data_IF_491006764907
#
_entry.id   IF_491006764907
#
_cell.length_a   1.000
_cell.length_b   1.000
_cell.length_c   1.000
_cell.angle_alpha   90.00
_cell.angle_beta   90.00
_cell.angle_gamma   90.00
#
_symmetry.space_group_name_H-M   'P 1'
#
loop_
_entity.id
_entity.type
_entity.pdbx_description
1 polymer ?
#
# COMPACT_ATOMS: atom_id res chain seq x y z
N UNK A 1 -49.25 -8.99 -2.12
CA UNK A 1 -49.33 -8.72 -3.60
C UNK A 1 -50.39 -9.65 -4.35
N UNK A 2 -51.13 -9.18 -5.16
CA UNK A 2 -52.44 -10.34 -5.67
C UNK A 2 -51.67 -10.67 -7.08
N UNK A 3 -52.35 -11.63 -7.40
CA UNK A 3 -51.79 -12.48 -8.27
C UNK A 3 -52.54 -12.03 -9.60
N UNK A 4 -52.36 -11.45 -10.67
CA UNK A 4 -52.64 -10.70 -11.65
C UNK A 4 -53.37 -11.88 -12.78
N UNK A 5 -53.36 -13.08 -12.65
CA UNK A 5 -54.17 -14.43 -13.28
C UNK A 5 -55.22 -14.52 -12.74
N UNK A 6 -55.33 -14.63 -11.35
CA UNK A 6 -56.47 -15.41 -10.49
C UNK A 6 -56.48 -14.51 -9.79
N UNK A 7 -56.40 -13.40 -9.24
CA UNK A 7 -56.62 -12.22 -8.22
C UNK A 7 -56.48 -12.86 -6.86
N UNK A 8 -56.05 -13.69 -6.20
CA UNK A 8 -55.60 -14.17 -5.30
C UNK A 8 -54.30 -13.57 -4.35
N UNK A 9 -54.27 -13.81 -3.23
CA UNK A 9 -53.41 -12.65 -2.04
C UNK A 9 -52.40 -13.84 -2.27
N UNK A 10 -50.88 -13.18 -2.29
CA UNK A 10 -49.35 -13.64 -2.39
C UNK A 10 -48.82 -13.43 -0.97
N UNK A 11 -47.87 -14.04 -0.76
CA UNK A 11 -47.32 -13.95 -0.17
C UNK A 11 -46.45 -12.71 -0.38
N UNK A 12 -45.46 -12.58 0.66
CA UNK A 12 -44.44 -11.45 0.19
C UNK A 12 -43.14 -11.99 -0.61
N UNK A 13 -42.77 -11.67 -1.54
CA UNK A 13 -41.59 -12.15 -2.26
C UNK A 13 -42.13 -13.47 -3.20
N UNK A 14 -43.23 -13.88 -3.33
CA UNK A 14 -43.16 -14.89 -3.78
C UNK A 14 -43.09 -14.95 -5.53
N UNK A 15 -42.13 -15.83 -6.21
CA UNK A 15 -41.70 -16.00 -7.59
C UNK A 15 -42.93 -17.04 -8.22
N UNK A 16 -43.80 -17.36 -8.26
CA UNK A 16 -45.29 -18.07 -8.28
C UNK A 16 -46.40 -18.43 -7.45
N UNK A 17 -47.54 -18.27 -8.44
CA UNK A 17 -49.17 -18.74 -8.12
C UNK A 17 -49.22 -19.65 -7.10
N UNK A 18 -49.41 -20.28 -5.68
CA UNK A 18 -49.39 -21.21 -5.34
C UNK A 18 -51.04 -21.74 -5.76
N UNK A 19 -51.82 -20.78 -5.95
CA UNK A 19 -53.28 -20.89 -6.82
C UNK A 19 -53.13 -21.72 -8.26
N UNK A 20 -52.79 -20.87 -8.93
CA UNK A 20 -52.83 -21.40 -10.32
C UNK A 20 -51.83 -21.27 -11.18
N UNK A 21 -50.49 -21.76 -10.51
CA UNK A 21 -49.48 -21.84 -11.28
C UNK A 21 -48.64 -20.99 -11.62
N UNK A 22 -49.18 -19.75 -12.11
CA UNK A 22 -48.45 -18.35 -12.96
C UNK A 22 -46.90 -17.99 -12.37
N UNK A 23 -46.18 -18.14 -13.09
CA UNK A 23 -44.89 -18.02 -12.66
C UNK A 23 -44.56 -16.31 -13.33
N UNK A 24 -43.99 -15.36 -12.03
CA UNK A 24 -43.69 -14.28 -11.89
C UNK A 24 -42.20 -13.99 -12.09
N UNK A 25 -42.30 -13.83 -13.93
CA UNK A 25 -40.48 -13.16 -14.58
C UNK A 25 -40.71 -11.91 -14.24
N UNK A 26 -39.52 -11.29 -13.93
CA UNK A 26 -38.78 -10.17 -13.87
C UNK A 26 -39.43 -9.25 -12.80
N UNK A 27 -38.74 -9.49 -11.65
CA UNK A 27 -39.07 -8.39 -10.22
C UNK A 27 -37.88 -8.07 -9.96
N UNK A 28 -37.25 -6.69 -10.11
CA UNK A 28 -35.87 -6.90 -9.86
C UNK A 28 -36.29 -6.10 -8.19
N UNK A 29 -35.06 -6.78 -7.09
CA UNK A 29 -34.99 -6.26 -6.15
C UNK A 29 -34.61 -4.57 -6.23
N UNK A 30 -34.97 -4.28 -4.90
CA UNK A 30 -34.58 -2.67 -5.11
C UNK A 30 -33.37 -2.33 -4.70
N UNK A 31 -32.17 -2.27 -4.49
CA UNK A 31 -30.95 -2.32 -4.42
C UNK A 31 -30.86 -1.66 -2.82
N UNK A 32 -31.40 -0.77 -2.44
CA UNK A 32 -31.68 0.05 -0.75
C UNK A 32 -32.52 -0.26 0.18
N UNK A 33 -33.77 -1.93 -0.28
CA UNK A 33 -34.37 -1.63 0.56
C UNK A 33 -34.58 -3.08 0.75
N UNK A 34 -34.23 -3.75 -0.93
CA UNK A 34 -34.28 -5.14 -1.12
C UNK A 34 -36.05 -5.70 -1.06
N UNK A 35 -36.87 -4.58 -1.51
CA UNK A 35 -38.33 -4.91 -1.96
C UNK A 35 -37.95 -5.30 -2.92
N UNK A 36 -39.26 -6.18 -3.82
CA UNK A 36 -39.00 -7.13 -5.29
C UNK A 36 -40.06 -5.89 -5.95
N UNK A 37 -39.49 -5.24 -6.75
CA UNK A 37 -40.20 -4.23 -7.63
C UNK A 37 -40.37 -4.51 -9.17
N UNK A 38 -41.09 -3.58 -9.89
CA UNK A 38 -41.36 -3.74 -11.28
C UNK A 38 -39.90 -3.70 -12.11
N UNK A 39 -39.36 -4.35 -12.68
CA UNK A 39 -38.13 -3.93 -13.44
C UNK A 39 -38.53 -2.43 -13.99
N UNK A 40 -39.50 -1.95 -14.68
CA UNK A 40 -39.58 -0.89 -15.04
C UNK A 40 -39.92 0.26 -14.37
N UNK A 41 -39.72 -0.08 -13.34
CA UNK A 41 -40.03 1.00 -11.49
C UNK A 41 -38.71 2.18 -11.92
N UNK A 42 -39.48 3.39 -11.81
CA UNK A 42 -38.02 4.47 -11.71
C UNK A 42 -37.87 5.28 -10.16
N UNK A 43 -39.02 4.15 -9.42
CA UNK A 43 -38.88 4.58 -7.93
C UNK A 43 -39.45 3.39 -7.45
N UNK A 44 -38.40 3.07 -5.91
CA UNK A 44 -39.41 2.01 -5.35
C UNK A 44 -40.67 2.27 -4.67
N UNK A 45 -41.52 1.52 -4.94
CA UNK A 45 -42.70 1.95 -3.44
C UNK A 45 -43.08 1.75 -2.55
N UNK A 46 -41.81 1.30 -1.97
CA UNK A 46 -41.72 0.67 -0.58
C UNK A 46 -40.53 1.82 0.02
N UNK A 47 -39.62 2.08 -0.32
CA UNK A 47 -38.68 3.12 0.39
C UNK A 47 -38.93 4.58 -0.21
N UNK A 48 -39.29 4.64 -1.70
CA UNK A 48 -39.21 5.79 -2.24
C UNK A 48 -37.85 6.26 -3.08
N UNK A 49 -37.06 5.40 -2.75
CA UNK A 49 -35.66 5.81 -3.54
C UNK A 49 -35.55 5.08 -5.33
N UNK A 50 -35.23 6.56 -5.92
CA UNK A 50 -35.04 6.16 -7.51
C UNK A 50 -34.33 5.22 -7.90
N UNK A 51 -34.44 4.21 -8.60
CA UNK A 51 -33.96 3.36 -9.21
C UNK A 51 -32.57 3.83 -10.60
N UNK A 52 -31.53 3.06 -10.79
CA UNK A 52 -31.09 3.74 -11.51
C UNK A 52 -31.29 2.85 -12.77
N UNK A 53 -31.73 3.19 -13.92
CA UNK A 53 -32.01 3.62 -15.06
C UNK A 53 -31.06 2.56 -15.68
N UNK A 54 -31.06 1.09 -16.00
CA UNK A 54 -30.09 1.36 -17.34
C UNK A 54 -31.05 1.53 -18.89
N UNK A 55 -30.03 1.82 -19.70
CA UNK A 55 -30.75 2.38 -20.69
C UNK A 55 -30.88 0.48 -21.70
N UNK A 56 -32.17 0.98 -22.01
CA UNK A 56 -32.97 0.18 -22.79
C UNK A 56 -32.72 0.07 -24.07
N UNK A 57 -32.30 -1.22 -25.39
CA UNK A 57 -32.51 -1.07 -26.44
C UNK A 57 -31.30 -2.01 -27.26
N UNK A 58 -31.29 -3.41 -27.15
CA UNK A 58 -31.26 -4.06 -28.29
C UNK A 58 -31.97 -5.72 -28.43
N UNK A 59 -33.24 -5.71 -29.04
CA UNK A 59 -33.69 -6.76 -29.32
C UNK A 59 -33.39 -7.74 -30.13
N UNK A 60 -33.10 -9.12 -29.99
CA UNK A 60 -32.92 -9.82 -30.51
C UNK A 60 -33.64 -9.99 -32.26
N UNK A 61 -32.36 -10.37 -33.17
CA UNK A 61 -33.12 -11.25 -34.65
C UNK A 61 -31.91 -12.58 -34.98
N UNK A 62 -32.47 -13.52 -35.97
CA UNK A 62 -31.59 -14.57 -35.84
C UNK A 62 -30.32 -15.07 -36.78
N UNK A 63 -29.87 -16.08 -36.43
CA UNK A 63 -28.88 -16.90 -37.04
C UNK A 63 -28.70 -16.40 -38.54
N UNK A 64 -27.11 -15.56 -39.09
CA UNK A 64 -26.84 -15.58 -40.15
C UNK A 64 -24.95 -15.64 -39.78
N UNK A 65 -24.74 -16.74 -40.06
CA UNK A 65 -23.42 -17.80 -40.28
C UNK A 65 -22.22 -16.45 -40.27
N UNK A 66 -21.51 -15.89 -39.88
CA UNK A 66 -20.07 -15.06 -40.33
C UNK A 66 -18.71 -14.72 -39.21
N UNK A 67 -17.82 -15.32 -39.45
CA UNK A 67 -16.52 -15.36 -38.78
C UNK A 67 -16.11 -15.32 -37.30
N UNK A 68 -15.70 -16.02 -37.62
CA UNK A 68 -15.40 -15.71 -35.55
C UNK A 68 -14.31 -14.83 -35.43
N UNK A 69 -15.15 -13.60 -34.43
CA UNK A 69 -14.76 -12.78 -34.02
C UNK A 69 -13.48 -13.59 -32.14
N UNK A 70 -12.43 -13.81 -32.44
CA UNK A 70 -11.48 -13.53 -31.80
C UNK A 70 -11.63 -12.62 -31.07
N UNK A 71 -12.91 -12.47 -29.71
CA UNK A 71 -12.12 -11.53 -28.60
C UNK A 71 -11.27 -12.15 -27.88
N UNK A 72 -10.01 -11.51 -28.35
CA UNK A 72 -8.73 -12.25 -27.56
C UNK A 72 -8.48 -11.30 -26.24
N UNK A 73 -8.57 -12.33 -25.03
CA UNK A 73 -8.14 -11.77 -23.76
C UNK A 73 -6.88 -10.94 -24.32
N UNK A 74 -6.90 -9.77 -24.16
CA UNK A 74 -5.50 -9.00 -24.35
C UNK A 74 -4.53 -9.07 -22.96
N UNK A 75 -3.89 -10.17 -23.49
CA UNK A 75 -3.14 -10.61 -22.57
C UNK A 75 -1.96 -9.08 -22.32
N UNK A 76 -2.06 -8.40 -23.11
CA UNK A 76 -0.58 -6.95 -22.72
C UNK A 76 -1.13 -6.37 -21.47
N UNK A 77 -1.66 -6.24 -21.18
CA UNK A 77 -2.47 -5.42 -19.55
C UNK A 77 -1.23 -5.83 -18.52
N UNK A 78 -0.71 -7.30 -18.55
CA UNK A 78 0.42 -8.15 -17.56
C UNK A 78 1.79 -7.22 -18.24
N UNK A 79 2.29 -7.04 -19.21
CA UNK A 79 3.22 -6.29 -20.04
C UNK A 79 3.41 -4.33 -19.70
N UNK A 80 2.43 -4.33 -19.98
CA UNK A 80 2.65 -2.30 -19.63
C UNK A 80 3.09 -2.32 -18.00
N UNK A 81 2.31 -3.12 -17.39
CA UNK A 81 2.83 -2.81 -15.42
C UNK A 81 4.09 -3.11 -15.52
N UNK A 82 4.78 -3.99 -15.94
CA UNK A 82 5.98 -4.56 -15.64
C UNK A 82 7.09 -3.74 -17.21
N UNK A 83 7.02 -3.32 -17.89
CA UNK A 83 8.36 -2.86 -18.92
C UNK A 83 8.28 -1.26 -18.57
N UNK A 84 7.71 -0.30 -17.77
CA UNK A 84 8.50 0.83 -17.28
C UNK A 84 9.49 0.97 -16.48
N UNK A 85 9.80 -0.20 -15.69
CA UNK A 85 10.92 -0.35 -15.03
C UNK A 85 12.09 -0.52 -15.29
N UNK A 86 12.27 -0.34 -16.90
CA UNK A 86 13.93 -0.70 -17.19
C UNK A 86 14.39 0.07 -18.08
N UNK A 87 14.03 1.40 -18.85
CA UNK A 87 14.29 2.71 -19.17
C UNK A 87 14.18 3.81 -18.94
N UNK A 88 15.39 4.29 -18.14
CA UNK A 88 15.33 5.82 -17.62
C UNK A 88 16.36 5.88 -17.11
N UNK A 89 17.62 4.91 -17.20
CA UNK A 89 19.11 5.53 -16.70
C UNK A 89 19.77 5.11 -17.68
N UNK A 90 20.25 5.66 -18.69
CA UNK A 90 21.70 6.33 -19.63
C UNK A 90 21.09 7.34 -20.34
N UNK A 91 21.57 8.31 -19.95
CA UNK A 91 23.39 9.03 -21.20
C UNK A 91 23.75 10.11 -20.30
N UNK A 92 24.92 9.87 -20.24
CA UNK A 92 26.11 10.52 -19.40
C UNK A 92 27.09 10.66 -20.55
N UNK A 93 27.21 12.01 -20.04
CA UNK A 93 28.67 12.73 -21.01
C UNK A 93 29.07 12.67 -22.13
N UNK A 94 29.34 14.30 -22.40
CA UNK A 94 30.28 14.91 -23.26
C UNK A 94 30.91 15.95 -22.67
N UNK A 95 32.47 16.47 -22.85
CA UNK A 95 32.98 17.01 -21.70
C UNK A 95 33.48 18.66 -22.59
N UNK A 96 34.43 18.92 -21.96
CA UNK A 96 35.26 20.28 -22.54
C UNK A 96 34.74 21.63 -22.92
N UNK A 97 35.36 22.61 -22.65
CA UNK A 97 36.47 23.59 -21.91
C UNK A 97 36.13 25.28 -22.81
N UNK A 98 36.63 25.72 -21.70
CA UNK A 98 36.91 27.25 -22.00
C UNK A 98 37.88 28.28 -20.24
N UNK A 99 39.07 28.46 -20.87
CA UNK A 99 39.96 28.95 -19.76
C UNK A 99 39.86 30.05 -19.73
N UNK A 100 40.73 31.00 -18.48
CA UNK A 100 41.30 31.78 -18.40
C UNK A 100 41.12 33.58 -18.78
N UNK A 101 41.03 34.50 -17.55
CA UNK A 101 41.77 35.27 -17.12
C UNK A 101 41.52 36.22 -16.01
N UNK A 102 42.56 36.61 -15.30
CA UNK A 102 43.11 38.15 -14.66
C UNK A 102 42.62 38.45 -13.61
N UNK A 103 43.22 38.76 -12.41
CA UNK A 103 43.54 39.39 -11.05
C UNK A 103 43.93 41.10 -11.14
N UNK A 104 43.45 42.48 -11.08
CA UNK A 104 43.96 42.34 -9.51
C UNK A 104 42.94 43.04 -8.61
N UNK A 105 43.32 43.40 -7.53
CA UNK A 105 43.00 43.85 -6.13
C UNK A 105 43.06 45.43 -6.51
N UNK A 106 42.35 46.14 -5.14
CA UNK A 106 42.60 47.36 -4.12
C UNK A 106 42.36 47.26 -2.58
N UNK A 107 43.33 47.66 -2.19
CA UNK A 107 43.74 48.17 -0.46
C UNK A 107 42.48 49.59 -0.34
N UNK A 108 42.23 49.83 0.90
CA UNK A 108 42.90 50.23 2.28
C UNK A 108 42.28 50.29 3.48
N UNK A 109 42.76 50.60 4.80
CA UNK A 109 42.99 50.59 5.40
C UNK A 109 42.09 52.01 6.05
N UNK A 110 41.34 52.22 6.54
CA UNK A 110 42.32 51.93 8.67
C UNK A 110 41.06 52.65 9.70
N UNK A 111 41.33 52.17 10.80
CA UNK A 111 41.24 53.07 11.90
C UNK A 111 40.50 53.58 12.33
N UNK A 112 40.46 53.48 14.22
CA UNK A 112 40.46 54.12 15.01
C UNK A 112 39.35 53.63 16.27
N UNK A 113 39.62 52.82 17.11
CA UNK A 113 39.18 53.30 18.82
C UNK A 113 37.92 54.06 19.50
N UNK A 114 37.49 53.22 20.30
CA UNK A 114 37.81 51.78 21.19
C UNK A 114 36.54 52.53 21.96
N UNK A 115 36.36 51.66 23.03
CA UNK A 115 35.88 51.19 24.33
C UNK A 115 35.50 49.60 24.39
N UNK A 116 35.74 49.17 26.02
CA UNK A 116 35.52 47.79 26.30
C UNK A 116 34.50 47.97 26.82
N UNK A 117 33.78 46.64 26.04
CA UNK A 117 32.85 45.71 27.45
C UNK A 117 33.33 44.47 26.94
N UNK A 118 34.21 43.66 28.53
CA UNK A 118 34.61 42.87 28.79
C UNK A 118 33.42 41.73 28.71
N UNK A 119 33.37 41.10 27.84
CA UNK A 119 32.71 39.88 27.39
C UNK A 119 33.37 38.71 26.84
N UNK A 120 33.29 37.73 27.73
CA UNK A 120 33.96 36.81 27.43
C UNK A 120 34.16 36.39 26.17
N UNK A 121 34.45 36.41 25.05
CA UNK A 121 34.31 35.38 23.93
C UNK A 121 34.37 34.31 24.20
N UNK A 122 32.97 33.88 24.45
CA UNK A 122 32.81 32.06 24.63
C UNK A 122 33.23 32.01 22.86
N UNK A 123 34.16 30.81 22.84
CA UNK A 123 34.40 30.14 21.24
C UNK A 123 32.92 29.46 21.28
N UNK A 124 31.84 29.98 20.48
CA UNK A 124 30.67 29.40 20.00
C UNK A 124 30.69 27.76 19.78
N UNK A 125 31.45 26.58 20.79
CA UNK A 125 31.15 25.52 20.19
C UNK A 125 29.51 25.19 19.48
N UNK A 126 30.19 24.56 18.55
CA UNK A 126 29.11 24.47 17.43
C UNK A 126 28.53 23.22 18.14
N UNK A 127 27.40 23.65 18.05
CA UNK A 127 26.38 22.65 18.90
C UNK A 127 25.00 22.13 17.57
N UNK A 128 25.15 20.84 17.44
CA UNK A 128 24.26 20.19 16.76
C UNK A 128 22.87 19.67 17.22
N UNK A 129 22.63 19.95 18.72
CA UNK A 129 21.22 19.68 19.53
C UNK A 129 19.90 20.55 19.02
N UNK A 130 19.12 19.92 19.06
CA UNK A 130 17.76 20.10 18.02
C UNK A 130 17.08 19.50 16.93
N UNK A 131 16.32 20.04 16.72
CA UNK A 131 15.56 19.10 15.23
C UNK A 131 15.88 19.60 14.39
N UNK A 132 16.17 18.78 13.24
CA UNK A 132 16.28 18.86 11.29
C UNK A 132 15.49 18.55 10.82
N UNK A 133 15.54 19.38 9.67
CA UNK A 133 14.39 19.01 8.44
C UNK A 133 15.36 18.62 7.17
N UNK A 134 14.42 17.91 6.36
CA UNK A 134 15.03 17.74 5.34
C UNK A 134 14.88 18.93 3.99
N UNK A 135 15.59 19.13 3.02
CA UNK A 135 15.05 20.62 2.63
C UNK A 135 15.21 20.35 1.07
N UNK A 136 16.02 19.19 0.73
CA UNK A 136 16.30 19.05 -0.41
C UNK A 136 14.85 17.45 -1.21
N UNK A 137 14.04 17.37 -0.38
CA UNK A 137 13.27 16.75 -0.53
C UNK A 137 12.33 16.68 -1.97
N UNK A 138 11.88 15.94 -2.99
CA UNK A 138 11.01 16.19 -3.95
C UNK A 138 9.38 15.89 -3.36
N UNK A 139 9.35 16.10 -2.11
CA UNK A 139 7.91 15.95 -1.45
C UNK A 139 8.00 17.17 -0.29
N UNK A 140 6.54 18.20 -0.36
CA UNK A 140 6.52 18.77 0.66
C UNK A 140 6.20 18.05 2.11
N UNK A 141 5.26 17.06 2.27
CA UNK A 141 4.62 16.26 2.92
C UNK A 141 5.24 14.97 3.54
N UNK A 142 6.20 14.52 2.38
CA UNK A 142 7.20 13.10 2.84
C UNK A 142 8.50 13.50 2.89
N UNK A 143 9.45 13.26 3.78
CA UNK A 143 10.68 13.85 3.88
C UNK A 143 11.61 13.10 4.95
N UNK A 144 12.51 13.43 5.34
CA UNK A 144 13.19 12.83 6.52
C UNK A 144 13.73 13.70 7.58
N UNK A 145 13.99 14.11 9.09
CA UNK A 145 13.65 14.48 9.88
C UNK A 145 14.79 13.72 10.88
N UNK A 146 15.51 14.83 11.40
CA UNK A 146 16.41 14.12 12.35
C UNK A 146 16.55 14.75 14.06
N UNK A 147 16.65 14.21 15.00
CA UNK A 147 16.77 15.13 16.37
C UNK A 147 18.17 14.98 17.00
N UNK A 148 19.12 15.64 17.28
CA UNK A 148 20.05 15.54 18.13
C UNK A 148 20.39 15.92 19.39
N UNK A 149 20.22 15.12 20.49
CA UNK A 149 20.87 15.25 21.56
C UNK A 149 21.98 14.51 22.27
N UNK A 150 22.74 15.38 22.42
CA UNK A 150 24.11 15.48 22.80
C UNK A 150 24.76 14.69 22.20
N UNK A 151 25.31 13.51 22.29
CA UNK A 151 25.99 12.64 21.38
C UNK A 151 25.42 11.29 21.06
N UNK A 152 23.98 11.98 20.38
CA UNK A 152 22.90 10.95 19.74
C UNK A 152 22.06 11.64 18.52
N UNK A 153 21.89 10.49 17.91
CA UNK A 153 21.28 11.61 16.47
C UNK A 153 20.17 10.08 16.15
N UNK A 154 18.97 10.87 15.82
CA UNK A 154 18.13 9.72 15.32
C UNK A 154 17.50 10.09 14.19
N UNK A 155 17.19 9.46 13.19
CA UNK A 155 16.26 10.27 11.92
C UNK A 155 15.24 9.33 11.16
N UNK A 156 14.17 10.55 11.22
CA UNK A 156 13.03 9.54 10.76
C UNK A 156 12.36 9.65 9.22
N UNK A 157 11.54 9.05 8.69
CA UNK A 157 11.01 8.99 7.62
C UNK A 157 9.83 9.44 7.96
N UNK A 158 9.51 11.11 7.96
CA UNK A 158 8.01 11.82 8.08
C UNK A 158 7.23 11.44 6.92
N UNK A 159 5.56 11.03 7.49
CA UNK A 159 4.91 11.64 6.60
C UNK A 159 3.68 12.39 7.15
N UNK A 160 3.12 13.46 6.48
CA UNK A 160 2.53 14.42 6.74
C UNK A 160 1.01 13.69 7.03
N UNK A 161 0.51 13.35 5.64
CA UNK A 161 -0.53 13.27 5.64
C UNK A 161 -1.20 12.02 6.22
N UNK A 162 -0.82 10.82 7.04
CA UNK A 162 -1.09 10.25 7.81
C UNK A 162 -0.53 9.92 8.91
N UNK A 163 -0.20 11.44 9.29
CA UNK A 163 0.98 11.56 10.59
C UNK A 163 1.73 10.54 11.36
N UNK A 164 2.43 9.48 10.34
CA UNK A 164 3.51 8.92 10.52
C UNK A 164 4.71 9.11 10.51
N UNK A 165 5.82 8.35 11.50
CA UNK A 165 6.76 8.40 11.47
C UNK A 165 7.81 7.23 11.80
N UNK A 166 8.49 6.68 10.45
CA UNK A 166 9.46 5.71 11.25
C UNK A 166 10.72 6.03 10.99
N UNK A 167 11.38 5.36 12.48
CA UNK A 167 12.72 5.11 12.50
C UNK A 167 13.68 4.68 10.89
N UNK A 168 14.72 5.73 10.24
CA UNK A 168 15.71 5.09 9.67
C UNK A 168 17.19 4.95 10.46
N UNK A 169 17.23 6.06 11.11
CA UNK A 169 18.33 5.93 12.00
C UNK A 169 18.77 6.12 13.53
N UNK A 170 19.53 5.06 14.29
CA UNK A 170 19.52 5.77 15.59
C UNK A 170 20.90 5.77 15.44
N UNK A 171 22.13 6.61 16.23
CA UNK A 171 23.25 6.60 16.22
C UNK A 171 24.01 7.63 16.87
N UNK A 172 25.28 7.24 16.65
CA UNK A 172 26.12 8.39 17.66
C UNK A 172 26.55 9.91 17.09
N UNK A 173 26.67 10.67 17.65
CA UNK A 173 27.16 12.05 17.65
C UNK A 173 28.37 12.07 17.94
N UNK A 174 29.47 12.63 17.43
CA UNK A 174 30.96 13.23 18.07
C UNK A 174 31.62 14.31 17.30
N UNK A 175 31.72 15.33 17.78
CA UNK A 175 31.92 16.82 17.48
C UNK A 175 33.76 16.23 17.91
N UNK A 176 34.16 17.80 16.78
CA UNK A 176 35.64 17.96 17.05
C UNK A 176 36.19 18.36 17.96
N UNK A 177 37.25 18.33 18.90
CA UNK A 177 37.63 19.18 19.84
C UNK A 177 38.03 20.39 19.93
N UNK A 178 38.17 20.51 18.90
CA UNK A 178 38.26 22.47 18.28
C UNK A 178 37.53 23.46 17.85
N UNK A 179 36.28 22.97 17.68
CA UNK A 179 35.31 24.16 17.43
C UNK A 179 34.90 24.23 16.37
N UNK A 180 35.49 23.32 15.41
CA UNK A 180 35.15 23.25 13.99
C UNK A 180 33.97 23.56 13.50
N UNK A 181 33.87 24.67 12.49
CA UNK A 181 32.57 24.75 12.03
C UNK A 181 32.22 24.03 10.62
N UNK A 182 33.20 23.24 10.15
CA UNK A 182 33.05 21.66 9.18
C UNK A 182 33.79 20.87 9.40
N UNK A 183 32.91 19.40 9.59
CA UNK A 183 33.60 18.13 9.78
C UNK A 183 32.70 17.34 9.68
N UNK A 184 33.32 15.93 9.38
CA UNK A 184 32.89 14.83 9.38
C UNK A 184 32.64 13.89 10.58
N UNK A 185 31.81 12.92 10.63
CA UNK A 185 31.84 11.70 11.89
C UNK A 185 31.45 10.77 11.52
N UNK A 186 31.99 9.77 12.25
CA UNK A 186 31.51 8.12 11.71
C UNK A 186 30.27 7.99 12.23
N UNK A 187 28.35 7.94 12.80
CA UNK A 187 27.95 7.23 13.15
C UNK A 187 27.67 5.77 13.38
N UNK A 188 27.91 5.33 15.06
CA UNK A 188 27.40 4.17 14.84
C UNK A 188 26.48 3.66 15.19
N UNK A 189 25.71 2.36 14.51
CA UNK A 189 24.34 2.76 14.67
C UNK A 189 24.02 1.74 15.69
N UNK A 190 23.23 2.12 16.73
CA UNK A 190 22.23 1.76 17.54
C UNK A 190 21.00 0.17 17.10
N UNK A 191 21.93 -0.38 17.41
CA UNK A 191 21.36 -1.69 16.72
C UNK A 191 20.11 -2.09 17.38
N UNK A 192 20.25 -1.79 18.90
CA UNK A 192 18.93 -2.35 19.25
C UNK A 192 17.66 -1.80 19.19
N UNK A 193 17.39 -0.16 18.96
CA UNK A 193 16.78 0.24 18.54
C UNK A 193 16.30 0.14 16.93
N UNK A 194 17.22 0.13 16.11
CA UNK A 194 17.00 -0.04 14.54
C UNK A 194 16.69 -1.47 14.42
N UNK A 195 17.24 -2.51 14.87
CA UNK A 195 16.78 -4.34 14.62
C UNK A 195 14.88 -3.91 14.25
N UNK A 196 14.19 -3.28 14.96
CA UNK A 196 12.72 -3.43 15.24
C UNK A 196 11.98 -2.31 14.32
N UNK A 197 13.01 -1.60 13.44
CA UNK A 197 12.64 -0.61 12.35
C UNK A 197 12.65 -1.10 11.13
N UNK A 198 11.85 -1.56 10.76
CA UNK A 198 11.89 -2.05 9.10
C UNK A 198 12.04 -0.94 8.16
N UNK A 199 12.06 0.08 8.24
CA UNK A 199 12.70 1.04 7.29
C UNK A 199 14.05 2.01 7.52
N UNK A 200 14.63 1.69 8.64
CA UNK A 200 16.09 1.66 8.91
C UNK A 200 17.05 0.90 8.23
N UNK A 201 18.00 2.13 8.14
CA UNK A 201 19.37 1.53 6.96
C UNK A 201 19.80 0.72 8.19
N UNK A 202 20.20 -0.32 7.30
CA UNK A 202 21.12 -1.86 8.28
C UNK A 202 22.19 -1.67 8.81
N UNK A 203 22.90 -0.35 8.04
CA UNK A 203 24.24 -0.03 7.97
C UNK A 203 25.17 -0.28 9.48
N UNK A 204 25.74 -0.78 10.05
CA UNK A 204 26.68 -0.58 11.09
C UNK A 204 27.50 0.72 11.45
N UNK A 205 27.78 1.49 10.45
CA UNK A 205 27.78 2.82 10.43
C UNK A 205 27.29 3.53 9.34
N UNK A 206 26.87 4.39 9.42
CA UNK A 206 27.33 5.89 8.23
C UNK A 206 27.88 7.37 8.92
N UNK A 207 28.45 7.45 7.78
CA UNK A 207 29.13 8.76 7.59
C UNK A 207 28.29 10.16 7.30
N UNK A 208 28.42 10.82 8.14
CA UNK A 208 27.51 12.75 8.37
C UNK A 208 28.56 13.61 7.72
N UNK A 209 28.66 14.31 7.53
CA UNK A 209 28.78 15.67 6.94
C UNK A 209 28.61 16.89 7.80
N UNK A 210 28.61 17.71 8.58
CA UNK A 210 28.33 19.20 8.81
C UNK A 210 29.54 20.15 8.16
N UNK A 211 28.44 21.07 7.58
CA UNK A 211 29.24 22.26 6.52
C UNK A 211 27.70 23.22 6.23
N UNK A 212 28.47 24.84 6.64
CA UNK A 212 27.70 25.56 6.66
C UNK A 212 25.76 25.46 7.16
N UNK A 213 26.06 25.16 8.30
CA UNK A 213 24.68 25.00 9.10
C UNK A 213 23.48 23.89 7.89
N UNK A 214 24.26 22.88 7.70
CA UNK A 214 23.87 21.95 6.69
C UNK A 214 24.40 20.55 7.27
N UNK A 215 23.52 19.20 7.92
CA UNK A 215 23.93 17.84 7.81
C UNK A 215 23.64 17.11 7.00
N UNK A 216 24.33 16.53 6.06
CA UNK A 216 24.28 15.39 4.90
C UNK A 216 24.80 14.35 5.18
N UNK A 217 24.14 13.38 4.61
CA UNK A 217 24.16 11.67 4.68
C UNK A 217 23.62 11.00 3.11
N UNK A 218 24.63 9.73 2.94
CA UNK A 218 23.28 9.25 1.97
C UNK A 218 22.14 8.28 2.31
N UNK A 219 21.17 8.18 1.92
CA UNK A 219 20.14 7.46 2.30
C UNK A 219 20.01 6.90 0.89
N UNK A 220 20.26 4.62 1.62
CA UNK A 220 20.04 3.86 0.56
C UNK A 220 18.75 3.52 0.72
N UNK A 221 17.65 3.37 -0.24
CA UNK A 221 16.24 2.30 0.12
C UNK A 221 15.81 2.05 -1.21
N UNK A 222 14.92 0.89 -1.10
CA UNK A 222 14.08 -0.01 -2.39
C UNK A 222 15.38 0.17 -2.96
N UNK A 223 16.70 -0.02 -3.03
CA UNK A 223 17.78 -0.56 -4.54
C UNK A 223 18.29 1.23 -5.23
N UNK A 224 17.43 2.64 -4.12
CA UNK A 224 18.33 3.98 -4.67
C UNK A 224 18.89 4.71 -3.70
N UNK A 225 20.08 5.39 -4.08
CA UNK A 225 20.68 6.05 -3.23
C UNK A 225 20.61 7.27 -3.20
N UNK A 226 20.03 8.46 -2.23
CA UNK A 226 19.97 9.61 -2.77
C UNK A 226 20.84 10.59 -1.18
N UNK A 227 21.58 11.55 -1.78
CA UNK A 227 21.88 12.55 -0.35
C UNK A 227 20.92 13.44 0.02
N UNK A 228 21.21 13.46 1.29
CA UNK A 228 20.36 13.81 1.83
C UNK A 228 20.59 15.04 2.62
N UNK A 229 20.08 16.39 2.98
CA UNK A 229 20.84 17.84 3.36
C UNK A 229 19.68 17.96 4.34
N UNK A 230 19.99 18.17 5.43
CA UNK A 230 19.11 18.56 6.72
C UNK A 230 19.39 19.94 7.15
N UNK A 231 18.43 21.05 7.22
CA UNK A 231 18.84 21.87 7.75
C UNK A 231 18.34 22.11 9.23
N UNK A 232 18.32 23.34 10.35
CA UNK A 232 18.08 23.56 11.62
C UNK A 232 16.54 23.91 11.64
N UNK A 233 15.69 23.49 12.34
CA UNK A 233 14.14 23.03 12.49
C UNK A 233 14.14 24.61 13.55
N UNK A 234 13.58 26.07 13.10
CA UNK A 234 13.29 26.82 14.07
C UNK A 234 11.44 26.74 14.55
N UNK A 235 11.61 26.31 16.27
CA UNK A 235 10.89 26.23 16.48
C UNK A 235 9.74 24.55 16.25
N UNK A 236 8.92 24.37 17.65
CA UNK A 236 8.58 23.06 17.62
C UNK A 236 7.68 22.50 16.42
N UNK A 237 8.61 22.00 15.14
CA UNK A 237 7.89 20.73 14.76
C UNK A 237 7.30 19.76 15.55
N UNK A 238 5.87 19.49 15.96
CA UNK A 238 5.29 18.54 16.17
C UNK A 238 5.79 17.32 15.94
N UNK A 239 7.06 17.28 15.75
CA UNK A 239 7.67 15.51 16.50
C UNK A 239 6.77 15.09 17.78
N UNK A 240 5.55 14.23 17.63
CA UNK A 240 5.08 13.74 18.41
C UNK A 240 5.66 12.98 19.71
N UNK A 241 5.69 13.73 20.84
CA UNK A 241 6.96 13.19 21.98
C UNK A 241 6.83 11.62 21.89
N UNK A 242 8.21 11.47 22.31
CA UNK A 242 9.05 9.82 22.23
C UNK A 242 8.09 9.21 22.93
N UNK A 243 8.00 7.94 22.36
CA UNK A 243 7.48 6.75 23.10
C UNK A 243 8.13 6.19 24.04
N UNK A 244 7.66 6.89 25.31
CA UNK A 244 7.91 5.96 26.94
C UNK A 244 7.56 4.63 26.47
N UNK A 245 9.66 4.00 26.70
CA UNK A 245 10.01 2.80 26.45
C UNK A 245 9.26 2.10 27.52
N UNK A 246 8.73 0.38 27.05
CA UNK A 246 7.73 -0.49 27.75
C UNK A 246 8.59 -0.84 29.10
N UNK A 247 8.06 -0.27 30.62
CA UNK A 247 8.33 -1.32 31.52
C UNK A 247 7.59 -3.09 31.38
N UNK A 248 8.65 -4.16 31.24
CA UNK A 248 7.74 -5.28 31.49
C UNK A 248 6.94 -5.46 32.71
N UNK A 249 5.86 -5.51 32.64
CA UNK A 249 5.05 -6.32 33.77
C UNK A 249 3.49 -7.28 33.41
N UNK A 250 3.05 -8.16 33.37
CA UNK A 250 2.84 -9.70 32.57
C UNK A 250 1.43 -9.30 31.86
N UNK A 251 0.71 -9.76 30.97
CA UNK A 251 -0.27 -9.60 30.09
C UNK A 251 -1.60 -9.98 31.08
N UNK A 252 -2.48 -9.96 30.14
CA UNK A 252 -3.95 -10.11 30.15
C UNK A 252 -4.99 -10.07 28.54
N UNK A 253 -5.15 -11.30 28.50
CA UNK A 253 -5.71 -11.75 26.87
C UNK A 253 -7.04 -10.37 26.35
N UNK A 254 -6.44 -9.56 25.17
CA UNK A 254 -7.43 -9.04 25.13
C UNK A 254 -7.07 -8.51 23.46
N UNK A 255 -5.51 -8.87 22.92
CA UNK A 255 -4.64 -7.96 21.88
C UNK A 255 -4.66 -8.76 20.86
N UNK A 256 -5.17 -10.25 20.68
CA UNK A 256 -5.38 -10.52 19.04
C UNK A 256 -6.08 -10.16 18.17
N UNK A 257 -7.77 -9.84 18.29
CA UNK A 257 -8.27 -9.22 17.82
C UNK A 257 -8.26 -7.53 17.19
N UNK A 258 -7.70 -6.73 17.53
CA UNK A 258 -6.81 -5.29 16.85
C UNK A 258 -5.93 -6.08 16.08
N UNK A 259 -4.96 -7.25 16.35
CA UNK A 259 -3.55 -6.88 15.39
C UNK A 259 -4.13 -7.82 14.33
N UNK A 260 -4.76 -8.92 14.00
CA UNK A 260 -5.54 -9.32 12.74
C UNK A 260 -6.46 -8.51 12.13
N UNK A 261 -6.95 -7.67 12.55
CA UNK A 261 -7.69 -6.88 12.24
C UNK A 261 -7.17 -5.78 11.46
N UNK A 262 -5.51 -5.35 11.87
CA UNK A 262 -4.67 -4.63 11.02
C UNK A 262 -3.89 -5.55 10.14
N UNK A 263 -3.85 -6.24 10.08
CA UNK A 263 -3.18 -7.42 9.28
C UNK A 263 -4.04 -7.63 8.03
N UNK A 264 -5.35 -7.91 8.26
CA UNK A 264 -6.35 -8.15 7.43
C UNK A 264 -6.45 -6.52 5.82
N UNK A 265 -6.58 -5.49 7.25
CA UNK A 265 -6.71 -4.23 6.44
C UNK A 265 -5.46 -3.86 5.29
N UNK A 266 -4.31 -4.26 6.04
CA UNK A 266 -2.90 -4.21 4.93
C UNK A 266 -3.29 -4.83 3.58
N UNK A 267 -3.76 -6.52 3.94
CA UNK A 267 -4.05 -7.10 2.89
C UNK A 267 -4.68 -6.94 1.62
N UNK A 268 -6.27 -6.08 2.45
CA UNK A 268 -7.23 -5.39 2.08
C UNK A 268 -6.71 -4.42 0.74
N UNK A 269 -5.67 -3.37 1.15
CA UNK A 269 -5.17 -2.55 0.06
C UNK A 269 -4.49 -3.12 -0.71
N UNK A 270 -4.05 -4.45 -0.87
CA UNK A 270 -3.03 -5.25 -1.78
C UNK A 270 -4.20 -5.98 -2.43
N UNK A 271 -4.98 -6.60 -1.87
CA UNK A 271 -6.43 -7.48 -2.77
C UNK A 271 -7.02 -6.05 -3.87
N UNK A 272 -7.22 -4.90 -3.29
CA UNK A 272 -8.10 -4.68 -3.90
C UNK A 272 -7.21 -3.53 -5.15
N UNK A 273 -6.07 -3.37 -5.42
CA UNK A 273 -5.38 -3.15 -5.79
C UNK A 273 -5.31 -4.09 -7.39
N UNK A 274 -5.25 -5.28 -7.10
CA UNK A 274 -6.13 -6.73 -8.31
C UNK A 274 -7.41 -6.92 -8.66
N UNK A 275 -8.12 -7.16 -7.48
CA UNK A 275 -9.64 -7.26 -7.54
C UNK A 275 -10.52 -6.25 -7.65
N UNK A 276 -10.40 -4.75 -7.67
CA UNK A 276 -11.11 -3.91 -7.51
C UNK A 276 -11.87 -4.42 -6.10
N UNK A 277 -13.75 -3.81 -6.49
CA UNK A 277 -14.83 -4.51 -5.31
C UNK A 277 -14.91 -5.66 -5.27
N UNK A 278 -14.26 -6.64 -6.48
CA UNK A 278 -14.34 -8.48 -6.70
C UNK A 278 -13.43 -9.57 -5.75
N UNK A 279 -13.92 -8.72 -4.33
CA UNK A 279 -13.43 -9.78 -2.94
C UNK A 279 -14.29 -9.39 -1.54
N UNK A 280 -13.92 -10.27 -0.62
CA UNK A 280 -13.99 -10.02 0.82
C UNK A 280 -13.22 -10.65 1.35
N UNK A 281 -12.80 -10.08 2.67
CA UNK A 281 -11.95 -10.36 3.76
C UNK A 281 -12.66 -10.44 5.15
N UNK A 282 -12.90 -11.37 5.53
CA UNK A 282 -12.83 -12.12 6.73
C UNK A 282 -11.57 -12.73 7.58
N UNK A 283 -12.25 -12.53 9.00
CA UNK A 283 -11.27 -12.76 10.43
C UNK A 283 -12.24 -13.65 11.10
N UNK A 284 -11.54 -14.68 11.52
CA UNK A 284 -12.14 -16.05 12.29
C UNK A 284 -11.63 -16.44 12.70
N UNK A 285 -11.06 -17.16 14.41
CA UNK A 285 -10.69 -17.49 14.69
C UNK A 285 -8.92 -17.16 15.05
N UNK A 286 -8.09 -16.52 14.54
CA UNK A 286 -7.00 -15.71 14.33
C UNK A 286 -6.30 -16.24 13.02
N UNK A 287 -7.37 -16.41 12.08
CA UNK A 287 -6.97 -16.88 10.35
C UNK A 287 -7.76 -15.55 9.59
N UNK A 288 -6.72 -15.10 8.72
CA UNK A 288 -7.77 -14.52 7.37
C UNK A 288 -7.97 -15.26 6.01
N UNK A 289 -9.36 -14.70 6.31
CA UNK A 289 -9.76 -15.32 4.90
C UNK A 289 -10.30 -14.59 3.86
N UNK A 290 -9.68 -14.57 2.34
CA UNK A 290 -10.00 -13.87 1.52
C UNK A 290 -10.19 -14.83 0.52
N UNK A 291 -11.30 -13.89 -0.42
CA UNK A 291 -12.48 -14.76 -1.02
C UNK A 291 -12.31 -13.50 -2.74
N UNK A 292 -11.80 -14.18 -3.16
CA UNK A 292 -11.95 -13.41 -4.58
C UNK A 292 -12.25 -14.28 -5.78
N UNK A 293 -13.29 -12.70 -6.61
CA UNK A 293 -13.80 -13.66 -7.57
C UNK A 293 -13.48 -13.30 -8.94
N UNK A 294 -13.52 -13.55 -10.16
CA UNK A 294 -12.80 -12.90 -11.59
C UNK A 294 -13.72 -12.97 -12.65
N UNK A 295 -14.10 -11.60 -12.85
CA UNK A 295 -15.46 -11.89 -14.32
C UNK A 295 -14.92 -12.67 -15.49
N UNK A 296 -15.92 -14.06 -15.63
CA UNK A 296 -15.67 -15.21 -16.44
C UNK A 296 -15.29 -15.81 -15.94
N UNK A 297 -14.60 -16.26 -14.61
CA UNK A 297 -13.52 -17.56 -14.33
C UNK A 297 -14.99 -18.54 -14.00
N UNK A 298 -16.16 -18.78 -13.98
CA UNK A 298 -17.51 -20.12 -13.91
C UNK A 298 -17.51 -20.41 -15.24
N UNK A 299 -17.19 -19.38 -16.53
CA UNK A 299 -17.82 -19.37 -17.90
C UNK A 299 -16.64 -20.52 -17.82
N UNK A 300 -15.11 -20.02 -17.91
CA UNK A 300 -14.09 -20.39 -18.51
C UNK A 300 -14.06 -21.75 -17.89
N UNK A 301 -14.11 -22.34 -16.32
CA UNK A 301 -14.53 -23.47 -15.73
C UNK A 301 -15.14 -24.67 -16.78
N UNK A 302 -16.24 -24.13 -16.49
CA UNK A 302 -17.42 -24.33 -17.63
C UNK A 302 -17.37 -24.89 -18.62
N UNK A 303 -16.44 -24.19 -19.68
CA UNK A 303 -16.03 -24.59 -20.74
C UNK A 303 -15.17 -25.65 -21.01
N UNK A 304 -13.80 -25.41 -19.48
CA UNK A 304 -13.01 -26.65 -19.54
C UNK A 304 -13.61 -28.41 -19.22
N UNK A 305 -14.89 -27.96 -18.41
CA UNK A 305 -15.20 -29.25 -18.04
C UNK A 305 -16.06 -29.75 -19.51
N UNK A 306 -16.78 -29.41 -20.10
CA UNK A 306 -17.52 -29.60 -21.18
C UNK A 306 -16.32 -30.14 -22.55
N UNK A 307 -15.23 -29.22 -22.31
CA UNK A 307 -14.14 -30.28 -23.38
C UNK A 307 -13.45 -31.15 -22.83
N UNK A 308 -13.84 -32.15 -21.60
CA UNK A 308 -13.01 -32.96 -20.82
C UNK A 308 -12.01 -32.61 -19.98
N UNK A 309 -11.41 -31.70 -20.18
CA UNK A 309 -10.04 -31.11 -19.44
C UNK A 309 -10.06 -30.97 -17.83
N UNK A 310 -9.15 -31.17 -17.58
CA UNK A 310 -8.93 -31.34 -15.67
C UNK A 310 -8.39 -30.29 -15.06
N UNK A 311 -7.57 -30.90 -13.89
CA UNK A 311 -7.01 -29.76 -12.92
C UNK A 311 -5.60 -29.52 -13.96
N UNK A 312 -5.07 -29.83 -14.54
CA UNK A 312 -3.69 -29.44 -15.81
C UNK A 312 -4.00 -28.85 -16.91
N UNK A 313 -5.53 -28.50 -17.06
CA UNK A 313 -5.92 -27.83 -17.93
C UNK A 313 -5.03 -26.35 -18.14
N UNK A 314 -4.40 -25.67 -19.19
CA UNK A 314 -3.37 -24.47 -18.90
C UNK A 314 -4.13 -23.36 -17.95
N UNK A 315 -5.18 -22.95 -19.11
CA UNK A 315 -6.02 -21.56 -17.93
C UNK A 315 -6.33 -21.99 -16.67
N UNK A 316 -6.73 -23.21 -16.26
CA UNK A 316 -6.85 -22.91 -15.23
C UNK A 316 -5.36 -23.48 -13.72
N UNK A 317 -4.42 -23.90 -14.20
CA UNK A 317 -3.25 -23.70 -14.30
C UNK A 317 -2.35 -22.99 -13.83
N UNK A 318 -2.97 -21.60 -14.86
CA UNK A 318 -2.74 -20.28 -15.15
C UNK A 318 -3.28 -19.15 -13.41
N UNK A 319 -4.47 -19.49 -13.38
CA UNK A 319 -5.53 -18.84 -12.45
C UNK A 319 -4.44 -20.27 -11.17
N UNK A 320 -4.36 -21.08 -11.03
CA UNK A 320 -4.04 -21.52 -9.36
C UNK A 320 -2.06 -20.87 -9.30
N UNK A 321 -1.52 -20.59 -10.40
CA UNK A 321 -0.28 -20.52 -10.40
C UNK A 321 -0.24 -18.88 -10.01
N UNK A 322 -1.21 -17.96 -10.01
CA UNK A 322 -1.33 -16.45 -9.93
C UNK A 322 -1.81 -16.43 -8.49
N UNK A 323 -3.06 -17.33 -8.15
CA UNK A 323 -3.22 -17.40 -6.44
C UNK A 323 -1.83 -17.85 -5.76
N UNK A 324 -1.27 -18.80 -5.94
CA UNK A 324 -0.03 -19.20 -4.91
C UNK A 324 0.59 -17.94 -5.16
N UNK A 325 0.97 -17.56 -6.43
CA UNK A 325 1.71 -16.25 -5.96
C UNK A 325 1.53 -15.40 -4.73
N UNK A 326 0.18 -14.85 -5.22
CA UNK A 326 -0.62 -13.96 -4.62
C UNK A 326 -0.43 -14.36 -2.74
N UNK A 327 -0.41 -15.48 -2.64
CA UNK A 327 -0.49 -16.06 -1.30
C UNK A 327 0.66 -16.11 -0.51
N UNK A 328 1.74 -16.12 -1.35
CA UNK A 328 2.94 -16.04 -0.89
C UNK A 328 3.45 -14.71 -0.95
N UNK A 329 2.74 -13.40 -1.71
CA UNK A 329 2.73 -11.98 -1.48
C UNK A 329 2.20 -12.00 -0.13
N UNK A 330 1.29 -12.03 -0.38
CA UNK A 330 0.33 -11.42 1.02
C UNK A 330 0.98 -12.31 2.75
N UNK A 331 1.61 -13.62 2.43
CA UNK A 331 2.56 -13.74 3.52
C UNK A 331 3.67 -13.10 3.43
N UNK A 332 4.23 -12.84 2.91
CA UNK A 332 5.50 -11.86 3.10
C UNK A 332 5.25 -10.35 3.43
N UNK A 333 3.85 -10.25 2.74
CA UNK A 333 3.39 -8.60 2.62
C UNK A 333 3.44 -8.35 4.57
N UNK A 334 2.61 -9.43 5.56
CA UNK A 334 2.02 -9.47 6.00
C UNK A 334 3.82 -9.97 7.61
N UNK A 335 4.46 -10.53 6.86
CA UNK A 335 5.88 -10.66 7.68
C UNK A 335 6.59 -9.60 7.28
N UNK A 336 6.99 -8.95 6.32
CA UNK A 336 7.08 -7.73 5.93
C UNK A 336 6.53 -6.76 7.16
N UNK A 337 5.30 -6.68 7.15
CA UNK A 337 4.57 -6.06 7.71
C UNK A 337 4.53 -5.70 9.22
N UNK A 338 5.47 -6.67 9.66
CA UNK A 338 5.66 -7.24 11.37
C UNK A 338 4.76 -7.59 12.40
N UNK A 339 3.60 -8.13 11.43
CA UNK A 339 2.29 -8.96 12.03
C UNK A 339 3.24 -10.61 12.07
N UNK A 340 2.19 -11.23 13.13
CA UNK A 340 2.49 -12.65 13.40
C UNK A 340 2.03 -13.40 11.77
N UNK A 341 2.74 -14.60 12.18
CA UNK A 341 2.14 -15.80 10.91
C UNK A 341 0.96 -16.23 10.95
N UNK A 342 0.01 -15.29 11.16
CA UNK A 342 -1.51 -15.68 11.01
C UNK A 342 -1.65 -16.65 9.80
N UNK A 343 -2.73 -17.32 10.02
CA UNK A 343 -3.22 -18.64 8.92
C UNK A 343 -4.04 -17.59 7.67
N UNK A 344 -3.36 -17.46 6.58
CA UNK A 344 -3.94 -16.89 5.12
C UNK A 344 -4.57 -18.07 4.97
N UNK A 345 -5.98 -17.47 4.27
CA UNK A 345 -7.15 -19.14 3.39
C UNK A 345 -7.10 -17.79 2.36
N UNK A 346 -7.00 -18.41 1.30
CA UNK A 346 -7.48 -17.53 -0.30
C UNK A 346 -8.53 -18.69 -1.28
N UNK A 347 -9.48 -17.95 -1.20
CA UNK A 347 -10.70 -18.42 -1.94
C UNK A 347 -10.90 -18.20 -3.37
N UNK A 348 -10.84 -19.06 -4.57
CA UNK A 348 -11.18 -18.14 -5.53
C UNK A 348 -12.95 -18.52 -5.71
N UNK A 349 -13.80 -17.84 -5.69
CA UNK A 349 -15.40 -17.94 -5.64
C UNK A 349 -15.80 -17.47 -6.86
N UNK A 350 -16.61 -18.33 -7.31
CA UNK A 350 -17.79 -18.06 -8.26
C UNK A 350 -18.22 -17.51 -8.79
N UNK A 351 -17.76 -16.43 -9.99
CA UNK A 351 -18.00 -15.08 -10.01
C UNK A 351 -19.84 -15.15 -10.20
N UNK A 352 -20.43 -16.14 -10.89
CA UNK A 352 -21.82 -16.52 -11.02
C UNK A 352 -22.61 -17.23 -9.83
N UNK A 353 -22.41 -17.32 -9.23
CA UNK A 353 -22.55 -17.99 -7.56
C UNK A 353 -21.77 -18.18 -6.39
N UNK A 354 -21.72 -17.06 -5.79
CA UNK A 354 -20.85 -16.46 -4.58
C UNK A 354 -20.53 -17.56 -3.56
N UNK A 355 -21.80 -18.62 -3.25
CA UNK A 355 -21.94 -19.56 -2.61
C UNK A 355 -20.65 -20.82 -3.11
N UNK A 356 -20.62 -20.89 -4.00
CA UNK A 356 -19.59 -22.16 -4.77
C UNK A 356 -18.26 -21.33 -4.33
N UNK A 357 -17.07 -22.30 -3.58
CA UNK A 357 -16.15 -22.01 -3.65
C UNK A 357 -15.36 -22.64 -5.13
N UNK A 358 -14.42 -22.51 -5.97
CA UNK A 358 -13.68 -23.26 -6.67
C UNK A 358 -12.68 -23.63 -6.57
N UNK A 359 -11.79 -22.81 -6.08
CA UNK A 359 -10.36 -23.29 -5.44
C UNK A 359 -9.90 -22.76 -3.78
N UNK A 360 -9.13 -23.57 -3.39
CA UNK A 360 -8.76 -22.93 -1.86
C UNK A 360 -7.84 -22.99 -1.84
N UNK A 361 -6.80 -21.73 -1.69
CA UNK A 361 -5.20 -22.44 -1.05
C UNK A 361 -4.82 -21.90 0.54
N UNK A 362 -4.45 -23.01 1.52
CA UNK A 362 -4.46 -22.73 1.99
C UNK A 362 -2.98 -23.25 2.45
N UNK A 363 -1.83 -22.55 3.62
CA UNK A 363 -0.66 -22.85 4.14
C UNK A 363 0.43 -23.11 3.09
N UNK A 364 -0.05 -22.26 2.21
CA UNK A 364 0.86 -22.36 0.39
C UNK A 364 0.78 -23.71 -0.78
N UNK A 365 -0.03 -24.46 -0.25
CA UNK A 365 -0.89 -25.75 -0.69
C UNK A 365 -2.46 -25.71 -1.25
N UNK A 366 -2.14 -26.01 -2.27
CA UNK A 366 -4.02 -25.78 -2.93
C UNK A 366 -4.47 -27.26 -2.16
N UNK A 367 -5.69 -26.88 -1.06
CA UNK A 367 -6.67 -28.09 -0.34
C UNK A 367 -8.09 -28.29 -0.74
N UNK A 368 -8.05 -27.77 -1.88
CA UNK A 368 -9.54 -27.73 -2.88
C UNK A 368 -8.99 -27.07 -4.09
N UNK A 369 -9.71 -28.08 -5.00
CA UNK A 369 -9.78 -27.82 -6.49
C UNK A 369 -10.75 -28.20 -6.96
N UNK A 370 -11.65 -27.46 -7.91
CA UNK A 370 -13.18 -28.18 -8.37
C UNK A 370 -13.29 -28.88 -9.57
N UNK A 371 -11.73 -29.15 -10.00
CA UNK A 371 -11.86 -29.96 -11.19
C UNK A 371 -10.44 -31.52 -10.67
N UNK A 372 -10.01 -31.19 -9.63
CA UNK A 372 -10.07 -32.17 -8.81
C UNK A 372 -10.91 -33.38 -8.80
N UNK A 373 -10.88 -34.67 -9.57
CA UNK A 373 -11.76 -35.72 -9.75
C UNK A 373 -11.73 -36.30 -7.85
N UNK A 374 -12.79 -36.32 -7.97
CA UNK A 374 -13.30 -37.10 -5.99
C UNK A 374 -13.34 -38.54 -6.51
#
# INVERSE_FOLDING_TARGET
>A
MVCPRCKSQLPAGATSCPKCGARFSQGKRCPYCQSVIPASATACPKCGRPQPQRAAGAASQPAASQASQKGGFRWWYILIGVGVFILGLAIGYAAGSGTDKDSPEKKNESSSSSLASDSAASTEEVSLDGQWKQINSSSETSYQAAIVSGSTLEIYWINEEDSSRSLYWAGTVTLPENGETEFTWESKNDKEKTKAAILASPDDTKTFAYKDGIISYEVSAMGTTATVHLEKAEGTANLPSAITEPQITPEPQAQSDTSIQSAASLLEIAVKQGFQDNYTIDTQDEMIVISVWMDGVALNLSAIQEAGGDTNHPNWVEVKTALSSMYSSFTNLLETGGYPAYPVVINAINDLNHENTLLTIANGEIVYDVLAVN
#
